data_IF_782804302507
#
_entry.id   IF_782804302507
#
_cell.length_a   1.000
_cell.length_b   1.000
_cell.length_c   1.000
_cell.angle_alpha   90.00
_cell.angle_beta   90.00
_cell.angle_gamma   90.00
#
_symmetry.space_group_name_H-M   'P 1'
#
loop_
_entity.id
_entity.type
_entity.pdbx_description
1 polymer ?
#
# COMPACT_ATOMS: atom_id res chain seq x y z
N UNK A 1 -6.84 -7.41 -16.32
CA UNK A 1 -6.65 -8.96 -16.18
C UNK A 1 -6.47 -9.02 -14.70
N UNK A 2 -7.38 -9.23 -13.75
CA UNK A 2 -7.47 -9.85 -12.27
C UNK A 2 -6.64 -10.97 -12.38
N UNK A 3 -5.60 -10.65 -11.97
CA UNK A 3 -4.74 -12.65 -11.78
C UNK A 3 -5.11 -12.90 -10.47
N UNK A 4 -5.42 -13.91 -10.50
CA UNK A 4 -5.56 -14.77 -9.21
C UNK A 4 -4.58 -15.03 -8.42
N UNK A 5 -4.00 -14.84 -7.38
CA UNK A 5 -3.22 -15.68 -6.35
C UNK A 5 -3.47 -16.77 -6.48
N UNK A 6 -2.78 -18.02 -6.42
CA UNK A 6 -2.61 -19.26 -6.11
C UNK A 6 -2.31 -19.72 -4.47
N UNK A 7 -2.48 -18.79 -3.62
CA UNK A 7 -1.79 -18.88 -2.21
C UNK A 7 -1.87 -17.55 -1.95
N UNK A 8 -2.34 -16.91 -0.49
CA UNK A 8 -2.55 -15.72 0.02
C UNK A 8 -0.91 -15.37 0.12
N UNK A 9 -0.55 -14.17 0.26
CA UNK A 9 0.77 -13.53 0.61
C UNK A 9 1.10 -14.05 2.13
N UNK A 10 2.07 -14.19 2.25
CA UNK A 10 2.44 -14.05 3.76
C UNK A 10 2.53 -13.00 4.73
N UNK A 11 2.40 -11.87 4.10
CA UNK A 11 2.21 -10.89 4.44
C UNK A 11 1.05 -9.88 4.04
N UNK A 12 0.30 -9.23 4.81
CA UNK A 12 -1.05 -8.37 4.36
C UNK A 12 -0.92 -7.16 5.19
N UNK A 13 -0.19 -6.16 4.77
CA UNK A 13 -0.34 -4.64 5.28
C UNK A 13 -1.09 -3.97 4.76
N UNK A 14 -2.05 -3.46 5.73
CA UNK A 14 -3.34 -2.79 5.34
C UNK A 14 -3.95 -2.32 6.59
N UNK A 15 -4.55 -0.34 6.54
CA UNK A 15 -4.80 -0.01 7.36
C UNK A 15 -5.91 0.08 8.50
N UNK A 16 -6.77 -1.00 8.04
CA UNK A 16 -7.67 -1.99 8.66
C UNK A 16 -7.69 -3.17 8.71
N UNK A 17 -6.32 -3.82 9.25
CA UNK A 17 -5.77 -5.11 9.22
C UNK A 17 -6.26 -6.21 9.74
N UNK A 18 -7.17 -5.26 10.94
CA UNK A 18 -7.70 -6.41 12.28
C UNK A 18 -8.40 -6.62 12.13
N UNK A 19 -9.50 -6.10 11.41
CA UNK A 19 -11.12 -6.61 10.62
C UNK A 19 -10.76 -6.85 9.43
N UNK A 20 -9.72 -6.67 8.66
CA UNK A 20 -9.84 -7.52 7.77
C UNK A 20 -9.46 -9.23 7.69
N UNK A 21 -8.33 -9.34 8.88
CA UNK A 21 -8.08 -10.65 9.34
C UNK A 21 -9.16 -11.72 10.03
N UNK A 22 -10.13 -10.85 10.79
CA UNK A 22 -11.37 -11.68 11.41
C UNK A 22 -11.92 -11.91 9.98
N UNK A 23 -12.42 -10.93 9.28
CA UNK A 23 -13.46 -11.22 7.90
C UNK A 23 -12.74 -12.26 7.00
N UNK A 24 -11.31 -12.70 6.54
CA UNK A 24 -10.65 -13.29 6.06
C UNK A 24 -11.24 -14.65 6.96
N UNK A 25 -10.56 -14.86 8.03
CA UNK A 25 -11.01 -16.01 9.03
C UNK A 25 -12.53 -16.73 9.01
N UNK A 26 -13.50 -15.47 9.16
CA UNK A 26 -14.87 -16.26 9.15
C UNK A 26 -15.21 -16.58 7.52
N UNK A 27 -14.29 -15.96 6.73
CA UNK A 27 -15.15 -16.56 5.11
C UNK A 27 -14.72 -17.55 4.84
N UNK A 28 -13.34 -18.01 4.70
CA UNK A 28 -12.11 -18.60 3.95
C UNK A 28 -11.23 -18.81 4.87
N UNK A 29 -11.05 -19.64 6.17
CA UNK A 29 -10.02 -20.03 7.40
C UNK A 29 -9.01 -20.76 6.46
N UNK A 30 -9.37 -21.37 5.46
CA UNK A 30 -8.50 -22.84 5.05
C UNK A 30 -7.75 -21.95 4.33
N UNK A 31 -8.10 -21.07 3.49
CA UNK A 31 -6.71 -19.92 2.82
C UNK A 31 -6.05 -19.20 3.75
N UNK A 32 -6.52 -18.66 4.35
CA UNK A 32 -5.96 -17.20 4.76
C UNK A 32 -5.29 -17.64 6.21
N UNK A 33 -5.17 -18.82 7.06
CA UNK A 33 -4.81 -19.34 8.24
C UNK A 33 -3.04 -19.32 8.10
N UNK A 34 -2.58 -19.28 7.42
CA UNK A 34 -0.91 -18.54 7.06
C UNK A 34 -0.54 -17.24 6.66
N UNK A 35 -0.92 -17.09 6.43
CA UNK A 35 -1.11 -15.36 6.48
C UNK A 35 -1.32 -14.26 7.44
N UNK A 36 -0.31 -13.81 7.99
CA UNK A 36 0.21 -12.63 8.83
C UNK A 36 -0.22 -10.94 8.41
N UNK A 37 -0.75 -10.70 9.39
CA UNK A 37 -1.72 -9.33 8.69
C UNK A 37 -1.41 -8.52 9.65
N UNK A 38 -0.65 -6.88 9.16
CA UNK A 38 -0.29 -5.97 10.13
C UNK A 38 -0.64 -4.71 9.57
N UNK A 39 -1.28 -3.94 10.31
CA UNK A 39 -1.75 -2.53 10.36
C UNK A 39 -0.04 -2.14 9.78
N UNK A 40 -0.61 -1.02 8.59
CA UNK A 40 0.51 0.17 8.45
C UNK A 40 0.95 1.00 9.41
N UNK A 41 1.89 1.43 9.25
CA UNK A 41 2.90 2.20 10.68
C UNK A 41 2.33 3.66 11.02
N UNK A 42 1.80 3.94 9.95
CA UNK A 42 1.30 5.17 10.02
C UNK A 42 -0.42 5.43 10.81
N UNK A 43 -0.91 4.23 10.46
CA UNK A 43 -2.35 3.89 11.34
C UNK A 43 -2.55 3.10 12.49
N UNK A 44 -1.78 2.49 12.88
CA UNK A 44 -1.18 1.14 14.18
C UNK A 44 -1.46 2.70 15.31
N UNK A 45 -0.88 3.94 15.73
CA UNK A 45 -1.46 4.32 16.51
C UNK A 45 -2.68 4.73 16.94
N UNK A 46 -3.42 4.82 15.90
CA UNK A 46 -5.18 4.96 15.79
C UNK A 46 -5.88 3.65 16.74
N UNK A 47 -5.09 2.36 16.63
CA UNK A 47 -5.62 1.27 17.12
C UNK A 47 -5.72 1.19 18.67
N UNK A 48 -6.50 1.37 19.26
CA UNK A 48 -6.36 1.23 20.71
C UNK A 48 -6.86 -0.02 21.27
N UNK A 49 -7.75 -1.02 20.79
CA UNK A 49 -8.27 -1.99 21.61
C UNK A 49 -7.72 -3.43 20.37
N UNK A 50 -6.70 -3.27 19.62
CA UNK A 50 -6.35 -4.30 18.48
C UNK A 50 -4.66 -4.83 19.37
N UNK A 51 -4.80 -6.13 18.78
CA UNK A 51 -3.66 -6.83 19.68
C UNK A 51 -2.23 -6.35 19.02
N UNK A 52 -1.38 -6.38 19.54
CA UNK A 52 -0.43 -5.67 19.31
C UNK A 52 0.79 -6.75 18.31
N UNK A 53 0.07 -7.92 17.80
CA UNK A 53 0.99 -8.63 17.05
C UNK A 53 0.20 -8.22 15.53
N UNK A 54 -0.51 -7.00 15.77
CA UNK A 54 -0.98 -6.36 14.54
C UNK A 54 0.07 -4.80 14.33
N UNK A 55 0.72 -4.98 15.42
CA UNK A 55 2.10 -3.42 14.94
C UNK A 55 2.99 -3.76 14.03
N UNK A 56 3.11 -3.64 13.15
CA UNK A 56 4.47 -3.82 11.82
C UNK A 56 5.66 -3.43 12.80
N UNK A 57 5.66 -2.66 13.62
CA UNK A 57 6.96 -2.10 13.90
C UNK A 57 8.13 -3.44 15.14
N UNK A 58 7.24 -4.14 15.46
CA UNK A 58 7.52 -5.27 16.65
C UNK A 58 8.40 -6.15 15.57
N UNK A 59 8.41 -6.55 14.24
CA UNK A 59 8.55 -7.66 13.24
C UNK A 59 9.69 -7.03 12.68
N UNK A 60 11.02 -7.73 13.29
CA UNK A 60 12.11 -7.23 12.63
C UNK A 60 12.16 -7.69 10.54
N UNK A 61 11.78 -8.34 10.43
CA UNK A 61 11.89 -8.66 8.90
C UNK A 61 11.03 -7.77 7.94
N UNK A 62 10.10 -7.06 8.53
CA UNK A 62 9.19 -6.06 8.43
C UNK A 62 10.07 -4.63 8.25
N UNK A 63 11.26 -4.49 9.34
CA UNK A 63 11.64 -3.26 9.29
C UNK A 63 12.24 -2.79 7.46
N UNK A 64 12.25 -1.98 7.29
CA UNK A 64 12.96 -0.76 6.09
C UNK A 64 11.75 -0.90 5.28
N UNK A 65 10.51 -1.90 5.58
CA UNK A 65 9.80 -1.84 4.29
C UNK A 65 8.42 -0.47 4.44
N UNK A 66 8.41 0.04 3.27
CA UNK A 66 7.56 1.38 3.58
C UNK A 66 6.32 1.00 3.22
N UNK A 67 5.47 0.73 4.31
CA UNK A 67 4.08 0.94 4.11
C UNK A 67 3.46 1.84 4.09
N UNK A 68 3.97 2.99 3.95
CA UNK A 68 3.35 4.34 3.49
C UNK A 68 3.00 4.37 1.82
N UNK A 69 3.42 3.93 0.94
CA UNK A 69 3.79 3.87 -0.08
C UNK A 69 2.52 4.61 -0.67
N UNK A 70 1.37 4.04 -0.93
CA UNK A 70 0.13 4.77 -1.03
C UNK A 70 -0.21 5.87 -0.57
N UNK A 71 0.00 6.46 0.65
CA UNK A 71 0.06 7.61 0.93
C UNK A 71 0.61 8.86 0.46
N UNK A 72 1.53 8.34 0.49
CA UNK A 72 2.76 8.96 -0.51
C UNK A 72 2.00 9.66 -2.07
N UNK A 73 1.90 8.64 -2.16
CA UNK A 73 1.36 8.74 -3.91
C UNK A 73 -0.09 9.20 -3.57
N UNK A 74 -1.01 9.08 -2.86
CA UNK A 74 -2.28 9.99 -2.35
C UNK A 74 -1.71 11.31 -2.49
N UNK A 75 -0.51 11.80 -1.80
CA UNK A 75 -0.18 13.01 -1.16
C UNK A 75 0.30 13.39 -2.40
N UNK A 76 1.17 12.84 -3.49
CA UNK A 76 1.38 13.04 -4.57
C UNK A 76 -0.19 13.96 -5.84
N UNK A 77 -0.81 12.95 -5.91
CA UNK A 77 -2.17 13.07 -6.64
C UNK A 77 -3.51 14.24 -5.95
N UNK A 78 -2.82 14.29 -4.54
CA UNK A 78 -3.56 15.72 -4.52
C UNK A 78 -3.23 17.35 -4.49
N UNK A 79 -2.26 16.88 -5.00
CA UNK A 79 -2.03 18.49 -5.64
C UNK A 79 -2.43 19.11 -7.20
N UNK A 80 -2.56 17.79 -7.83
CA UNK A 80 -3.15 18.05 -8.84
C UNK A 80 -4.59 18.36 -8.53
N UNK A 81 -5.36 17.97 -7.68
CA UNK A 81 -7.08 17.46 -7.48
C UNK A 81 -7.82 19.01 -7.46
N UNK A 82 -7.36 19.83 -6.84
CA UNK A 82 -7.91 21.16 -7.09
C UNK A 82 -8.53 21.56 -9.01
N UNK A 83 -7.15 21.34 -9.74
CA UNK A 83 -7.24 21.40 -10.74
C UNK A 83 -8.22 20.44 -11.99
N UNK A 84 -7.78 19.19 -11.24
CA UNK A 84 -8.63 18.29 -11.91
C UNK A 84 -10.14 18.15 -11.55
N UNK A 85 -10.87 18.59 -10.08
CA UNK A 85 -11.96 18.90 -9.77
C UNK A 85 -13.18 19.55 -10.86
N UNK A 86 -12.36 20.72 -11.16
CA UNK A 86 -13.21 21.67 -11.81
C UNK A 86 -13.12 21.71 -13.48
N UNK A 87 -12.37 20.32 -13.77
CA UNK A 87 -12.32 20.01 -15.62
C UNK A 87 -13.48 19.29 -15.55
N UNK A 88 -13.68 19.41 -17.16
CA UNK A 88 -14.60 18.36 -18.23
C UNK A 88 -13.75 17.39 -17.71
N UNK A 89 -14.86 15.98 -18.00
CA UNK A 89 -13.81 14.43 -17.83
C UNK A 89 -13.23 14.06 -18.77
N UNK A 90 -13.13 14.90 -20.10
CA UNK A 90 -11.81 14.80 -21.42
C UNK A 90 -11.02 15.33 -20.70
N UNK A 91 -10.70 16.70 -20.23
CA UNK A 91 -9.98 17.36 -19.78
C UNK A 91 -9.36 16.89 -18.67
N UNK A 92 -10.05 16.16 -17.51
CA UNK A 92 -9.56 15.54 -16.33
C UNK A 92 -8.84 14.46 -16.81
N UNK A 93 -9.26 13.18 -17.87
CA UNK A 93 -8.28 12.16 -18.09
C UNK A 93 -6.71 12.72 -18.97
N UNK A 94 -7.11 14.09 -19.47
CA UNK A 94 -5.66 14.26 -20.48
C UNK A 94 -4.78 14.60 -19.60
N UNK A 95 -5.37 15.79 -18.37
CA UNK A 95 -4.12 15.54 -17.50
C UNK A 95 -4.05 15.21 -16.70
N UNK A 96 -4.79 14.30 -15.87
CA UNK A 96 -4.44 13.46 -14.95
C UNK A 96 -2.92 12.19 -15.81
N UNK A 97 -3.44 12.13 -17.61
CA UNK A 97 -2.83 10.76 -18.16
C UNK A 97 -1.36 11.74 -18.30
N UNK A 98 -1.29 13.09 -18.45
CA UNK A 98 0.02 14.00 -18.45
C UNK A 98 1.05 14.15 -17.12
N UNK A 99 0.32 14.43 -16.46
CA UNK A 99 0.87 14.15 -14.98
C UNK A 99 1.07 13.21 -14.67
N UNK A 100 0.72 11.64 -14.57
CA UNK A 100 1.37 10.19 -14.67
C UNK A 100 2.37 10.32 -15.36
N UNK A 101 2.61 10.19 -16.92
CA UNK A 101 3.41 10.30 -17.74
C UNK A 101 4.63 11.33 -17.36
N UNK A 102 4.91 12.31 -16.67
CA UNK A 102 5.73 13.56 -16.08
C UNK A 102 6.10 12.70 -14.82
N UNK A 103 4.99 12.19 -14.16
CA UNK A 103 5.79 11.63 -12.51
C UNK A 103 6.26 10.18 -12.62
N UNK A 104 5.58 9.52 -13.14
CA UNK A 104 6.81 7.50 -13.68
C UNK A 104 7.90 7.43 -13.91
N UNK A 105 8.44 8.11 -14.46
CA UNK A 105 9.56 8.31 -14.77
C UNK A 105 10.39 8.62 -13.75
N UNK A 106 10.16 9.26 -12.89
CA UNK A 106 10.63 9.99 -11.89
C UNK A 106 10.83 8.88 -10.61
N UNK A 107 9.58 8.19 -10.47
CA UNK A 107 9.50 6.86 -9.64
C UNK A 107 10.07 5.87 -9.86
N UNK A 108 10.04 5.76 -10.95
CA UNK A 108 11.11 4.33 -11.52
C UNK A 108 12.30 4.52 -11.69
N UNK A 109 13.06 6.05 -11.74
CA UNK A 109 14.30 6.19 -11.25
C UNK A 109 14.71 5.96 -9.76
N UNK A 110 13.67 6.86 -8.94
CA UNK A 110 13.98 6.29 -7.86
C UNK A 110 13.89 4.76 -7.15
N UNK A 111 13.20 3.98 -7.15
CA UNK A 111 12.92 2.65 -7.41
C UNK A 111 13.80 1.87 -7.78
N UNK A 112 15.11 1.95 -9.20
CA UNK A 112 16.22 1.46 -9.36
C UNK A 112 17.25 1.41 -8.64
N UNK A 113 17.04 2.84 -8.05
CA UNK A 113 18.10 3.33 -7.10
C UNK A 113 17.71 2.82 -6.17
N UNK A 114 16.85 2.60 -5.32
CA UNK A 114 16.67 1.86 -4.26
C UNK A 114 16.74 0.06 -4.18
N UNK A 115 16.72 -0.81 -5.47
CA UNK A 115 16.74 -1.79 -5.74
C UNK A 115 18.00 -2.17 -6.17
N UNK A 116 18.66 -1.34 -6.76
CA UNK A 116 20.18 -1.13 -6.90
C UNK A 116 20.83 -1.09 -5.38
N UNK A 117 20.54 -0.80 -4.60
CA UNK A 117 21.12 -0.72 -3.12
C UNK A 117 20.72 -1.99 -2.42
N UNK A 118 19.50 -2.63 -2.73
CA UNK A 118 19.29 -4.03 -1.91
C UNK A 118 20.05 -5.37 -2.66
N UNK A 119 20.75 -5.35 -3.66
CA UNK A 119 21.28 -6.07 -4.32
C UNK A 119 22.96 -6.31 -3.76
N UNK A 120 23.13 -5.13 -3.11
CA UNK A 120 24.29 -5.42 -2.69
C UNK A 120 24.89 -5.67 -0.96
N UNK A 121 24.18 -6.64 -1.02
CA UNK A 121 23.89 -7.87 0.51
C UNK A 121 23.47 -9.17 0.11
#
# INVERSE_FOLDING_TARGET
MVKYLEKPPKYLTYDFGCAALENCLNRLPGWYKDMMVVVDRMHWDNHTACCSSFNMRIYEDLDGINSQIAEQCNAALRKINPTLHRSSQPFFMVMLRQYLHAWNPKRQKALSVALGRILLY
#
